data_IF_893896070151
#
_entry.id   IF_893896070151
#
_cell.length_a   1.000
_cell.length_b   1.000
_cell.length_c   1.000
_cell.angle_alpha   90.00
_cell.angle_beta   90.00
_cell.angle_gamma   90.00
#
_symmetry.space_group_name_H-M   'P 1'
#
loop_
_entity.id
_entity.type
_entity.pdbx_description
1 polymer ?
#
# COMPACT_ATOMS: atom_id res chain seq x y z
N UNK A 1 8.87 -10.37 -20.05
CA UNK A 1 10.18 -10.75 -20.27
C UNK A 1 11.24 -10.11 -20.04
N UNK A 2 11.61 -11.33 -19.12
CA UNK A 2 13.10 -11.14 -18.16
C UNK A 2 14.25 -11.68 -18.10
N UNK A 3 15.54 -12.00 -18.40
CA UNK A 3 16.76 -12.32 -18.74
C UNK A 3 17.38 -11.95 -17.74
N UNK A 4 17.43 -13.00 -16.71
CA UNK A 4 17.95 -13.20 -15.21
C UNK A 4 19.37 -13.23 -15.38
N UNK A 5 20.48 -13.13 -13.80
CA UNK A 5 21.46 -13.91 -13.61
C UNK A 5 22.51 -12.28 -14.34
N UNK A 6 21.82 -11.32 -13.86
CA UNK A 6 23.00 -10.07 -14.32
C UNK A 6 22.36 -9.10 -12.32
N UNK A 7 23.63 -9.11 -12.11
CA UNK A 7 23.60 -7.99 -11.03
C UNK A 7 23.16 -6.66 -11.51
N UNK A 8 22.15 -6.01 -10.04
CA UNK A 8 21.38 -4.45 -10.83
C UNK A 8 22.59 -3.86 -10.13
N UNK A 9 23.06 -2.58 -10.53
CA UNK A 9 23.98 -1.95 -9.92
C UNK A 9 23.43 -0.37 -11.19
N UNK A 10 23.43 0.62 -9.74
CA UNK A 10 22.89 2.00 -10.30
C UNK A 10 22.20 2.95 -9.11
N UNK A 11 21.11 3.54 -9.52
CA UNK A 11 20.59 4.47 -8.72
C UNK A 11 19.32 4.65 -9.11
N UNK A 12 18.40 4.60 -8.42
CA UNK A 12 16.61 4.07 -8.71
C UNK A 12 16.02 5.53 -7.58
N UNK A 13 15.27 6.20 -8.29
CA UNK A 13 14.58 7.08 -7.53
C UNK A 13 12.56 6.52 -7.04
N UNK A 14 12.82 6.42 -5.86
CA UNK A 14 11.37 6.12 -5.47
C UNK A 14 10.32 6.91 -5.67
N UNK A 15 9.44 6.85 -5.70
CA UNK A 15 7.79 7.37 -6.17
C UNK A 15 7.07 8.10 -4.40
N UNK A 16 6.15 8.16 -4.96
CA UNK A 16 4.87 8.58 -4.09
C UNK A 16 4.62 7.60 -3.80
N UNK A 17 4.36 7.15 -2.47
CA UNK A 17 3.30 5.86 -1.80
C UNK A 17 2.08 5.81 -2.19
N UNK A 18 1.95 4.93 -3.30
CA UNK A 18 -0.01 4.34 -3.65
C UNK A 18 -0.73 4.60 -2.63
N UNK A 19 -0.31 3.48 -1.32
CA UNK A 19 -1.26 3.29 -0.15
C UNK A 19 -1.63 4.74 0.60
N UNK A 20 -0.77 5.48 0.32
CA UNK A 20 -1.00 7.15 0.57
C UNK A 20 -1.75 8.02 0.13
N UNK A 21 -1.18 7.85 -1.26
CA UNK A 21 -1.90 8.44 -2.55
C UNK A 21 -3.63 8.26 -2.19
N UNK A 22 -4.27 7.26 -2.37
CA UNK A 22 -5.44 6.77 -2.45
C UNK A 22 -5.65 7.23 -1.01
N UNK A 23 -5.84 7.31 0.58
CA UNK A 23 -6.59 7.95 1.31
C UNK A 23 -6.44 9.67 1.18
N UNK A 24 -5.00 9.62 0.93
CA UNK A 24 -5.03 11.27 0.57
C UNK A 24 -6.01 12.14 -0.42
N UNK A 25 -6.25 11.05 -1.72
CA UNK A 25 -7.84 11.75 -3.09
C UNK A 25 -8.64 11.50 -1.65
N UNK A 26 -9.23 11.01 -1.40
CA UNK A 26 -10.06 10.76 -0.65
C UNK A 26 -10.45 11.88 0.09
N UNK A 27 -9.78 11.99 1.02
CA UNK A 27 -9.49 12.94 2.12
C UNK A 27 -10.05 14.79 1.46
N UNK A 28 -9.61 15.09 0.35
CA UNK A 28 -10.12 16.15 -0.65
C UNK A 28 -11.58 16.17 -1.18
N UNK A 29 -12.03 15.55 -0.76
CA UNK A 29 -13.94 15.09 -0.40
C UNK A 29 -13.96 15.99 1.09
N UNK A 30 -13.43 16.47 1.66
CA UNK A 30 -13.79 17.00 3.07
C UNK A 30 -13.47 18.88 3.15
N UNK A 31 -13.23 19.53 1.71
CA UNK A 31 -13.65 20.88 1.74
C UNK A 31 -14.07 20.92 0.38
N UNK A 32 -14.59 22.26 0.09
CA UNK A 32 -15.09 22.83 -1.40
C UNK A 32 -13.85 23.54 -1.79
N UNK A 33 -12.18 23.73 -1.10
CA UNK A 33 -11.66 24.33 -1.56
C UNK A 33 -10.43 23.51 -2.36
N UNK A 34 -9.87 24.24 -2.73
CA UNK A 34 -8.56 23.71 -3.62
C UNK A 34 -7.80 22.77 -2.81
N UNK A 35 -7.43 21.04 -3.19
CA UNK A 35 -6.19 20.52 -2.57
C UNK A 35 -5.24 20.41 -3.65
N UNK A 36 -4.20 20.64 -3.46
CA UNK A 36 -2.84 20.35 -4.62
C UNK A 36 -2.14 19.07 -3.91
N UNK A 37 -1.62 18.32 -4.66
CA UNK A 37 -0.83 16.84 -3.97
C UNK A 37 0.05 17.11 -4.41
N UNK A 38 1.42 16.63 -4.39
CA UNK A 38 2.46 16.31 -5.09
C UNK A 38 2.97 15.00 -4.84
N UNK A 39 3.86 14.60 -6.28
CA UNK A 39 4.42 13.13 -5.95
C UNK A 39 3.08 12.34 -6.09
N UNK A 40 2.03 12.58 -6.37
CA UNK A 40 1.36 11.28 -6.94
C UNK A 40 1.96 10.18 -7.71
N UNK A 41 2.00 9.29 -7.54
CA UNK A 41 2.38 8.41 -8.35
C UNK A 41 1.62 7.94 -9.71
N UNK A 42 1.83 7.51 -11.16
CA UNK A 42 1.01 7.90 -12.00
C UNK A 42 0.35 5.83 -12.10
N UNK A 43 -0.02 5.36 -11.35
CA UNK A 43 -0.34 4.44 -11.50
C UNK A 43 -1.79 3.83 -11.51
N UNK A 44 -2.35 2.66 -11.91
CA UNK A 44 -3.83 2.34 -12.17
C UNK A 44 -4.80 2.51 -11.04
N UNK A 45 -4.04 2.40 -9.98
CA UNK A 45 -5.37 2.13 -9.02
C UNK A 45 -5.41 3.71 -8.66
N UNK A 46 -4.44 4.68 -8.88
CA UNK A 46 -4.72 6.66 -8.75
C UNK A 46 -5.56 6.65 -9.93
N UNK A 47 -5.43 6.32 -10.96
CA UNK A 47 -6.47 6.83 -12.29
C UNK A 47 -7.97 6.13 -12.01
N UNK A 48 -8.54 5.36 -11.33
CA UNK A 48 -9.26 4.87 -10.54
C UNK A 48 -9.90 5.58 -9.94
N UNK A 49 -9.05 5.94 -8.52
CA UNK A 49 -9.57 7.11 -7.58
C UNK A 49 -10.24 8.39 -8.33
N UNK A 50 -9.18 8.67 -8.87
CA UNK A 50 -9.41 10.01 -9.99
C UNK A 50 -11.02 9.82 -10.73
N UNK A 51 -11.42 8.58 -11.12
CA UNK A 51 -12.46 8.55 -11.75
C UNK A 51 -13.64 8.58 -10.90
N UNK A 52 -13.60 8.17 -9.43
CA UNK A 52 -14.27 7.64 -8.60
C UNK A 52 -14.91 9.35 -8.32
N UNK A 53 -13.44 10.08 -7.69
CA UNK A 53 -13.62 11.21 -7.38
C UNK A 53 -14.50 12.30 -8.50
N UNK A 54 -14.36 12.08 -10.29
CA UNK A 54 -15.24 12.79 -10.78
C UNK A 54 -16.33 11.93 -10.78
N UNK A 55 -16.84 11.05 -10.51
CA UNK A 55 -17.99 10.53 -10.69
C UNK A 55 -18.38 11.25 -9.32
N UNK A 56 -17.84 11.14 -8.19
CA UNK A 56 -18.75 11.91 -7.13
C UNK A 56 -19.11 13.04 -7.19
N UNK A 57 -18.32 14.16 -8.23
CA UNK A 57 -18.43 15.60 -8.87
C UNK A 57 -17.14 16.58 -8.56
N UNK A 58 -16.34 16.06 -8.11
CA UNK A 58 -14.94 16.71 -7.68
C UNK A 58 -14.39 17.19 -9.79
N UNK A 59 -13.85 17.99 -9.56
CA UNK A 59 -12.72 18.58 -10.62
C UNK A 59 -11.42 18.14 -10.34
N UNK A 60 -10.66 17.10 -11.71
CA UNK A 60 -9.24 16.68 -10.77
C UNK A 60 -8.56 16.52 -12.18
N UNK A 61 -7.51 17.72 -11.75
CA UNK A 61 -6.53 18.10 -12.92
C UNK A 61 -5.37 17.35 -12.55
N UNK A 62 -4.50 16.46 -13.18
CA UNK A 62 -3.49 16.08 -13.34
C UNK A 62 -2.24 16.21 -14.19
N UNK A 63 -1.31 16.89 -13.90
CA UNK A 63 -0.20 17.15 -14.76
C UNK A 63 0.98 16.91 -13.95
N UNK A 64 2.18 15.52 -14.62
CA UNK A 64 2.62 14.89 -14.03
C UNK A 64 2.47 14.39 -12.83
N UNK A 65 3.31 14.11 -12.14
CA UNK A 65 2.99 13.45 -10.92
C UNK A 65 2.17 14.95 -9.70
N UNK A 66 1.90 16.15 -10.13
CA UNK A 66 0.98 16.74 -9.61
C UNK A 66 -0.59 16.45 -9.86
N UNK A 67 -1.55 16.33 -8.79
CA UNK A 67 -3.34 16.30 -8.58
C UNK A 67 -3.40 17.34 -8.11
N UNK A 68 -4.43 17.89 -8.93
CA UNK A 68 -5.13 19.10 -8.12
C UNK A 68 -6.87 18.70 -8.23
N UNK A 69 -7.13 18.95 -6.77
CA UNK A 69 -9.05 18.09 -6.73
C UNK A 69 -9.78 19.60 -6.17
N UNK A 70 -11.08 19.48 -6.91
CA UNK A 70 -11.96 20.57 -6.27
C UNK A 70 -12.63 19.90 -5.92
N UNK A 71 -13.38 20.04 -5.13
CA UNK A 71 -14.80 19.25 -4.67
C UNK A 71 -15.94 20.27 -4.23
N UNK A 72 -15.74 21.13 -5.13
CA UNK A 72 -16.60 22.17 -4.53
C UNK A 72 -18.13 22.02 -4.39
N UNK A 73 -18.86 20.89 -5.62
CA UNK A 73 -19.97 19.96 -5.52
C UNK A 73 -19.77 18.88 -5.45
N UNK A 74 -20.52 18.26 -4.36
CA UNK A 74 -20.69 16.72 -4.44
C UNK A 74 -21.88 16.80 -4.96
N UNK A 75 -22.39 15.51 -6.17
CA UNK A 75 -23.37 15.85 -6.66
C UNK A 75 -23.87 13.97 -6.61
N UNK A 76 -22.87 13.22 -6.43
CA UNK A 76 -23.23 11.71 -6.02
C UNK A 76 -22.35 11.56 -5.02
N UNK A 77 -22.95 11.27 -3.87
CA UNK A 77 -22.56 10.71 -2.47
C UNK A 77 -22.76 9.24 -2.33
N UNK A 78 -21.90 8.59 -3.79
CA UNK A 78 -21.76 7.27 -4.33
C UNK A 78 -20.59 6.18 -4.97
N UNK A 79 -20.28 5.59 -4.49
CA UNK A 79 -19.16 4.80 -4.78
C UNK A 79 -19.73 3.90 -6.28
N UNK A 80 -20.22 3.40 -6.54
CA UNK A 80 -20.83 2.67 -7.73
C UNK A 80 -19.96 1.10 -7.78
N UNK A 81 -20.70 0.41 -7.95
CA UNK A 81 -19.95 -1.44 -7.97
C UNK A 81 -18.28 -1.30 -9.14
N UNK A 82 -19.10 -0.61 -10.53
CA UNK A 82 -18.02 -1.47 -11.51
C UNK A 82 -16.71 -0.02 -11.43
N UNK A 83 -16.51 0.56 -10.12
CA UNK A 83 -15.48 1.34 -9.84
C UNK A 83 -14.94 0.63 -8.91
N UNK A 84 -15.97 0.47 -7.54
CA UNK A 84 -15.40 -0.05 -6.57
C UNK A 84 -14.78 -1.95 -6.82
N UNK A 85 -15.18 -2.76 -7.62
CA UNK A 85 -14.70 -3.84 -8.06
C UNK A 85 -13.40 -3.78 -8.57
N UNK A 86 -12.55 -2.87 -8.89
CA UNK A 86 -11.58 -2.98 -9.25
C UNK A 86 -10.22 -2.16 -8.49
N UNK A 87 -10.33 -1.30 -7.65
CA UNK A 87 -10.06 -1.11 -6.63
C UNK A 87 -10.80 -1.02 -4.91
N UNK A 88 -10.03 -1.86 -4.10
CA UNK A 88 -11.26 -2.06 -3.19
C UNK A 88 -10.92 -0.91 -2.13
N UNK A 89 -9.79 0.26 -2.18
CA UNK A 89 -9.50 1.51 -1.82
C UNK A 89 -10.55 2.17 -1.58
N UNK A 90 -11.77 2.24 -2.97
CA UNK A 90 -13.02 2.67 -2.79
C UNK A 90 -13.77 3.33 -2.31
N UNK A 91 -13.69 1.98 -1.31
CA UNK A 91 -14.32 1.98 0.42
C UNK A 91 -13.87 3.13 1.36
N UNK A 92 -12.79 3.66 1.05
CA UNK A 92 -12.21 5.17 1.73
C UNK A 92 -12.70 6.47 1.48
N UNK A 93 -13.43 6.39 0.61
CA UNK A 93 -14.91 7.76 0.50
C UNK A 93 -15.71 7.11 1.29
N UNK A 94 -16.49 6.51 2.26
CA UNK A 94 -17.15 6.25 2.92
C UNK A 94 -17.32 7.33 3.99
N UNK A 95 -16.50 7.29 4.92
CA UNK A 95 -15.89 8.48 5.80
C UNK A 95 -15.95 9.85 5.45
N UNK A 96 -15.29 10.41 4.71
CA UNK A 96 -15.95 11.42 3.96
C UNK A 96 -17.14 12.22 3.31
N UNK A 97 -16.88 11.09 2.79
CA UNK A 97 -18.71 11.77 2.15
C UNK A 97 -20.14 11.62 3.35
N UNK A 98 -20.08 10.83 4.33
CA UNK A 98 -21.01 10.59 5.26
C UNK A 98 -20.75 12.44 6.14
N UNK A 99 -19.47 12.11 6.42
CA UNK A 99 -19.02 13.60 7.46
C UNK A 99 -19.50 14.94 6.86
N UNK A 100 -19.46 15.04 5.35
CA UNK A 100 -19.59 16.21 4.80
C UNK A 100 -20.99 16.38 3.87
N UNK A 101 -21.40 15.22 3.71
CA UNK A 101 -23.06 15.39 2.73
C UNK A 101 -23.76 15.04 3.84
N UNK A 102 -23.57 13.96 5.38
CA UNK A 102 -24.41 13.71 5.93
C UNK A 102 -25.11 12.34 4.94
N UNK A 103 -24.50 11.48 4.44
CA UNK A 103 -24.81 10.51 3.95
C UNK A 103 -23.83 9.31 3.16
N UNK A 104 -23.69 8.19 3.01
CA UNK A 104 -22.68 7.66 1.53
C UNK A 104 -23.38 6.87 0.82
N UNK A 105 -22.94 6.23 0.15
CA UNK A 105 -23.83 4.83 -0.81
C UNK A 105 -22.49 4.06 -1.35
N UNK A 106 -21.89 3.10 -0.84
CA UNK A 106 -20.67 2.46 -1.61
C UNK A 106 -20.57 1.27 -1.32
N UNK A 107 -20.38 0.84 -2.68
CA UNK A 107 -20.57 -0.85 -3.43
C UNK A 107 -19.43 -1.64 -1.86
N UNK A 108 -19.92 -2.67 -1.73
CA UNK A 108 -19.51 -3.45 -1.00
C UNK A 108 -17.83 -4.24 -1.80
N UNK A 109 -16.36 -4.24 -1.78
CA UNK A 109 -15.39 -4.19 -2.43
C UNK A 109 -15.71 -5.63 -2.73
N UNK A 110 -15.91 -6.12 -4.36
CA UNK A 110 -15.51 -7.89 -4.46
C UNK A 110 -14.53 -8.66 -3.62
N UNK A 111 -14.48 -9.67 -3.82
CA UNK A 111 -13.36 -10.82 -2.68
C UNK A 111 -12.02 -10.34 -3.40
N UNK A 112 -11.04 -10.46 -2.22
CA UNK A 112 -9.82 -10.23 -2.86
C UNK A 112 -9.04 -11.61 -2.41
N UNK A 113 -8.22 -11.51 -3.58
CA UNK A 113 -7.39 -12.90 -3.44
C UNK A 113 -6.86 -13.33 -2.52
N UNK A 114 -6.53 -11.98 -1.84
CA UNK A 114 -5.20 -12.58 -0.80
C UNK A 114 -5.93 -12.75 0.76
N UNK A 115 -7.20 -12.88 1.14
CA UNK A 115 -8.42 -13.27 1.82
C UNK A 115 -9.29 -12.13 2.29
N UNK A 116 -10.09 -12.59 3.01
CA UNK A 116 -11.43 -11.66 3.78
C UNK A 116 -10.56 -9.78 4.40
N UNK A 117 -11.48 -9.41 3.27
CA UNK A 117 -11.21 -8.12 3.89
C UNK A 117 -12.66 -7.13 4.17
N UNK A 118 -13.46 -7.34 5.04
CA UNK A 118 -14.13 -6.54 5.72
C UNK A 118 -14.47 -5.51 5.69
N UNK A 119 -15.48 -4.45 5.17
CA UNK A 119 -15.62 -3.00 5.70
C UNK A 119 -16.07 -2.45 7.18
N UNK A 120 -16.27 -3.98 7.71
CA UNK A 120 -17.12 -3.49 9.27
C UNK A 120 -16.77 -3.10 10.34
N UNK A 121 -15.13 -2.86 10.66
CA UNK A 121 -14.53 -1.84 11.21
C UNK A 121 -14.69 -0.50 11.17
N UNK A 122 -14.67 -0.22 9.34
CA UNK A 122 -15.00 1.14 8.91
C UNK A 122 -16.81 1.12 9.69
N UNK A 123 -17.55 0.86 9.78
CA UNK A 123 -19.23 0.49 9.53
C UNK A 123 -19.16 0.80 11.24
N UNK A 124 -18.84 -0.20 11.54
CA UNK A 124 -18.43 -0.22 12.90
C UNK A 124 -18.35 1.41 14.06
N UNK A 125 -17.22 1.67 13.57
CA UNK A 125 -16.41 3.24 13.44
C UNK A 125 -17.26 4.01 13.10
N UNK A 126 -18.23 4.07 12.02
CA UNK A 126 -19.62 5.25 11.61
C UNK A 126 -20.64 5.22 12.64
N UNK A 127 -20.94 3.53 13.32
CA UNK A 127 -22.50 3.67 13.61
C UNK A 127 -21.64 4.52 15.40
N UNK A 128 -20.74 3.89 15.67
CA UNK A 128 -19.89 4.53 17.00
C UNK A 128 -19.78 6.21 16.91
N UNK A 129 -19.78 7.03 15.86
CA UNK A 129 -20.09 8.66 15.47
C UNK A 129 -21.17 8.76 15.46
N UNK A 130 -22.61 8.02 15.13
CA UNK A 130 -23.69 8.34 15.55
C UNK A 130 -24.56 8.22 13.80
N UNK A 131 -23.71 7.68 12.74
CA UNK A 131 -24.05 7.21 11.81
C UNK A 131 -25.11 6.51 11.67
N UNK A 132 -26.11 6.31 10.84
CA UNK A 132 -26.84 5.10 10.92
C UNK A 132 -26.90 4.30 9.64
N UNK A 133 -26.17 2.92 9.63
CA UNK A 133 -25.83 2.30 8.45
C UNK A 133 -26.09 1.00 8.26
N UNK A 134 -26.80 0.56 6.88
CA UNK A 134 -27.78 -0.30 6.71
C UNK A 134 -26.84 -1.12 5.43
N UNK A 135 -26.89 -2.58 5.12
CA UNK A 135 -26.26 -3.17 3.98
C UNK A 135 -27.40 -3.82 3.39
N UNK A 136 -27.27 -3.39 2.06
CA UNK A 136 -28.64 -4.16 1.45
C UNK A 136 -27.96 -3.74 0.03
N UNK A 137 -28.60 -4.76 -1.24
CA UNK A 137 -28.37 -5.20 -2.69
C UNK A 137 -27.03 -4.90 -2.91
N UNK A 138 -25.94 -5.41 -1.64
CA UNK A 138 -23.92 -5.33 -1.87
C UNK A 138 -23.71 -4.02 -2.11
N UNK A 139 -24.55 -2.96 -1.29
CA UNK A 139 -24.28 -1.65 -0.71
C UNK A 139 -24.04 -1.33 0.72
N UNK A 140 -23.27 -0.58 1.24
CA UNK A 140 -23.29 -0.07 2.53
C UNK A 140 -23.80 1.27 2.38
N UNK A 141 -25.07 1.73 3.21
CA UNK A 141 -25.67 3.26 3.18
C UNK A 141 -25.50 3.56 3.98
N UNK A 142 -24.44 4.61 4.66
CA UNK A 142 -24.81 5.44 5.49
C UNK A 142 -25.14 6.70 5.54
N UNK A 143 -26.11 7.11 6.89
CA UNK A 143 -26.84 8.27 7.12
C UNK A 143 -26.32 8.98 8.48
N UNK A 144 -25.98 10.40 8.38
CA UNK A 144 -25.93 11.14 9.78
C UNK A 144 -26.82 12.64 9.47
N UNK A 145 -27.76 12.41 9.25
CA UNK A 145 -28.60 13.95 8.63
C UNK A 145 -28.53 14.83 9.86
N UNK A 146 -27.96 14.61 10.68
CA UNK A 146 -27.53 15.70 12.07
C UNK A 146 -26.08 15.62 11.87
N UNK A 147 -25.44 15.38 11.16
CA UNK A 147 -23.77 15.17 11.41
C UNK A 147 -23.59 14.04 12.18
N UNK A 148 -22.20 13.85 12.11
CA UNK A 148 -21.45 13.21 13.12
C UNK A 148 -21.21 13.37 14.09
N UNK A 149 -21.06 12.65 15.17
CA UNK A 149 -20.58 13.87 16.76
C UNK A 149 -19.49 12.42 17.20
N UNK A 150 -18.46 12.89 17.92
CA UNK A 150 -17.35 12.72 18.01
C UNK A 150 -17.80 11.71 19.72
N UNK A 151 -16.62 10.73 19.34
CA UNK A 151 -16.80 9.15 20.55
C UNK A 151 -15.63 8.54 20.33
N UNK A 152 -15.37 8.22 21.44
CA UNK A 152 -14.42 6.83 21.52
C UNK A 152 -14.67 5.53 20.89
N UNK A 153 -13.61 5.43 20.37
CA UNK A 153 -13.99 4.22 18.95
C UNK A 153 -12.39 3.06 19.69
N UNK A 154 -12.56 1.58 19.87
CA UNK A 154 -11.22 1.26 19.80
C UNK A 154 -11.23 -0.02 19.18
N UNK A 155 -10.43 -0.46 18.16
CA UNK A 155 -10.91 -1.55 17.15
C UNK A 155 -10.60 -2.43 17.73
N UNK A 156 -11.01 -3.95 17.27
CA UNK A 156 -10.88 -4.78 18.10
C UNK A 156 -9.23 -5.52 17.19
N UNK A 157 -9.16 -5.10 16.24
CA UNK A 157 -7.85 -5.62 15.51
C UNK A 157 -7.48 -4.59 14.36
N UNK A 158 -6.31 -4.00 14.47
CA UNK A 158 -5.85 -2.74 13.74
C UNK A 158 -5.95 -3.06 12.32
N UNK A 159 -7.00 -1.75 11.90
CA UNK A 159 -7.21 -1.42 10.60
C UNK A 159 -6.32 -0.48 10.13
N UNK A 160 -5.89 -0.66 8.86
CA UNK A 160 -5.50 0.66 8.08
C UNK A 160 -5.79 1.56 7.53
N UNK A 161 -7.05 0.81 7.05
CA UNK A 161 -8.05 1.75 6.24
C UNK A 161 -9.26 2.18 7.11
N UNK A 162 -9.63 1.32 8.07
CA UNK A 162 -10.63 1.93 9.44
C UNK A 162 -9.96 2.80 9.79
N UNK A 163 -8.47 2.93 10.44
CA UNK A 163 -8.10 4.37 10.57
C UNK A 163 -8.08 5.17 10.19
N UNK A 164 -7.40 5.28 8.46
CA UNK A 164 -8.21 6.27 7.70
C UNK A 164 -9.46 7.09 7.37
N UNK A 165 -10.25 6.17 7.02
CA UNK A 165 -11.85 6.32 7.27
C UNK A 165 -12.29 6.82 8.30
N UNK A 166 -11.72 6.29 9.60
CA UNK A 166 -12.80 6.56 11.06
C UNK A 166 -12.01 8.48 11.11
N UNK A 167 -10.41 8.73 10.94
CA UNK A 167 -9.76 9.89 10.67
C UNK A 167 -10.36 10.60 10.07
N UNK A 168 -10.65 10.44 8.37
CA UNK A 168 -11.42 11.57 7.93
C UNK A 168 -12.49 11.89 7.96
N UNK A 169 -13.59 10.83 9.18
CA UNK A 169 -15.10 10.97 9.15
C UNK A 169 -14.76 12.10 10.61
N UNK A 170 -14.03 11.78 11.49
CA UNK A 170 -13.69 12.76 12.95
C UNK A 170 -13.46 13.80 12.57
N UNK A 171 -13.00 14.64 11.66
CA UNK A 171 -12.30 16.12 11.42
C UNK A 171 -13.50 16.77 11.20
N UNK A 172 -14.97 16.23 10.65
CA UNK A 172 -16.11 17.19 10.71
C UNK A 172 -16.90 16.96 11.86
N UNK A 173 -16.96 15.51 12.46
CA UNK A 173 -17.18 15.42 13.67
C UNK A 173 -17.45 16.32 15.23
N UNK A 174 -18.99 16.67 15.26
CA UNK A 174 -19.02 17.54 16.76
C UNK A 174 -18.54 17.18 17.98
N UNK A 175 -17.72 17.99 18.06
CA UNK A 175 -16.89 17.49 19.91
C UNK A 175 -15.73 16.79 19.47
N UNK A 176 -15.07 15.57 20.63
CA UNK A 176 -14.42 14.68 20.69
C UNK A 176 -14.13 13.87 19.96
N UNK A 177 -13.24 13.10 19.24
CA UNK A 177 -13.19 11.41 18.61
C UNK A 177 -11.78 10.98 19.19
N UNK A 178 -12.05 9.95 20.39
CA UNK A 178 -10.86 8.71 20.39
C UNK A 178 -11.00 8.07 19.86
N UNK A 179 -9.66 7.40 18.84
CA UNK A 179 -9.52 6.61 18.16
C UNK A 179 -8.31 5.54 18.56
N UNK A 180 -8.79 4.22 19.58
CA UNK A 180 -7.82 3.53 20.20
C UNK A 180 -7.45 2.13 19.48
N UNK A 181 -6.32 1.81 19.56
CA UNK A 181 -5.62 0.72 18.52
C UNK A 181 -5.35 0.94 17.12
N UNK A 182 -5.62 1.98 16.80
CA UNK A 182 -5.53 2.88 15.64
C UNK A 182 -4.06 1.95 14.51
N UNK A 183 -3.98 2.19 13.63
CA UNK A 183 -3.12 2.05 12.60
C UNK A 183 -1.59 2.75 12.90
N UNK A 184 -0.57 2.77 13.11
CA UNK A 184 0.65 3.26 13.15
C UNK A 184 0.90 3.90 11.88
N UNK A 185 0.79 2.98 10.50
CA UNK A 185 1.44 3.00 9.36
C UNK A 185 1.80 4.49 9.01
N UNK A 186 3.04 4.53 8.37
CA UNK A 186 2.93 6.18 7.42
C UNK A 186 2.24 6.75 6.92
N UNK A 187 1.38 5.90 6.16
CA UNK A 187 0.86 6.62 5.09
C UNK A 187 -0.64 7.10 5.83
N UNK A 188 -1.08 6.68 7.38
CA UNK A 188 -1.74 7.45 8.10
C UNK A 188 -1.27 8.55 8.90
N UNK A 189 -0.37 8.69 8.92
CA UNK A 189 0.73 9.93 9.44
C UNK A 189 0.45 10.84 8.46
N UNK A 190 0.32 10.49 7.14
CA UNK A 190 0.37 11.30 5.71
C UNK A 190 -0.97 11.68 5.82
N UNK A 191 -1.90 10.83 5.89
CA UNK A 191 -3.50 11.69 5.72
C UNK A 191 -3.88 12.58 6.76
N UNK A 192 -3.22 12.44 8.22
CA UNK A 192 -3.71 13.02 9.41
C UNK A 192 -2.67 14.43 9.10
N UNK A 193 -1.42 14.23 8.41
CA UNK A 193 -0.36 15.90 7.74
C UNK A 193 -1.41 16.24 7.00
N UNK A 194 -2.08 15.68 6.10
CA UNK A 194 -2.91 16.47 4.75
C UNK A 194 -3.78 16.99 5.92
N UNK A 195 -4.83 16.49 6.48
CA UNK A 195 -5.77 16.98 7.55
C UNK A 195 -5.27 18.26 7.88
N UNK A 196 -4.17 18.07 8.71
CA UNK A 196 -3.80 19.26 9.44
C UNK A 196 -3.53 20.37 9.13
N UNK A 197 -2.85 20.05 7.43
CA UNK A 197 -2.53 21.71 6.83
C UNK A 197 -3.90 22.47 6.54
N UNK A 198 -5.24 21.21 6.32
CA UNK A 198 -6.59 21.30 5.96
C UNK A 198 -7.66 22.40 7.14
N UNK A 199 -6.24 22.61 8.28
CA UNK A 199 -6.87 22.73 9.45
C UNK A 199 -8.16 22.06 10.45
N UNK A 200 -7.59 20.78 10.25
CA UNK A 200 -7.58 19.87 11.22
C UNK A 200 -7.30 19.71 12.55
N UNK A 201 -8.00 19.77 13.98
CA UNK A 201 -6.77 19.56 15.03
C UNK A 201 -7.07 17.99 15.07
N UNK A 202 -5.65 16.99 15.38
CA UNK A 202 -5.25 16.36 15.34
C UNK A 202 -4.01 15.71 15.92
N UNK A 203 -3.91 14.90 17.12
CA UNK A 203 -2.93 14.75 18.30
C UNK A 203 -2.52 13.05 17.78
N UNK A 204 -1.23 12.54 18.38
CA UNK A 204 -0.98 11.06 18.25
C UNK A 204 -1.01 10.31 17.10
N UNK A 205 -1.11 10.60 16.03
CA UNK A 205 -1.08 10.30 14.68
C UNK A 205 0.41 9.52 14.42
N UNK A 206 0.40 8.26 14.19
CA UNK A 206 1.41 7.39 14.38
C UNK A 206 1.84 6.06 15.66
N UNK A 207 0.87 6.89 16.91
CA UNK A 207 0.82 6.17 17.90
C UNK A 207 -0.41 5.40 18.05
N UNK A 208 -0.62 4.21 18.64
CA UNK A 208 -1.96 3.44 18.78
C UNK A 208 -3.66 4.55 19.36
N UNK A 209 -2.73 5.58 19.76
CA UNK A 209 -3.96 6.48 19.90
C UNK A 209 -4.61 7.78 19.72
N UNK A 210 -5.37 8.07 18.36
CA UNK A 210 -5.64 9.01 17.91
C UNK A 210 -6.40 9.76 18.48
N UNK A 211 -6.20 11.59 18.98
CA UNK A 211 -7.23 12.17 19.41
C UNK A 211 -7.89 13.59 18.15
N UNK A 212 -9.06 13.42 18.15
CA UNK A 212 -9.42 14.29 16.94
C UNK A 212 -10.74 15.52 17.25
N UNK A 213 -10.41 16.85 17.62
CA UNK A 213 -11.31 17.66 17.48
C UNK A 213 -12.08 18.24 16.45
N UNK A 214 -13.31 17.67 16.37
CA UNK A 214 -13.69 17.93 14.69
C UNK A 214 -14.04 19.57 15.06
N UNK A 215 -13.89 19.98 13.59
CA UNK A 215 -13.98 21.58 13.04
C UNK A 215 -15.41 21.50 12.07
N UNK A 216 -15.91 22.78 12.22
CA UNK A 216 -16.90 23.18 11.18
C UNK A 216 -16.56 23.07 9.47
N UNK A 217 -15.20 23.03 9.40
CA UNK A 217 -15.14 23.22 7.94
C UNK A 217 -13.54 22.97 7.73
N UNK A 218 -13.00 22.84 6.96
CA UNK A 218 -11.69 22.65 5.94
C UNK A 218 -11.60 23.13 5.14
N UNK A 219 -10.51 23.87 4.84
CA UNK A 219 -9.62 24.58 3.86
C UNK A 219 -8.89 23.59 2.54
N UNK A 220 -8.43 24.44 1.70
CA UNK A 220 -7.52 23.88 0.97
C UNK A 220 -6.36 24.03 1.52
N UNK A 221 -5.15 22.80 0.80
CA UNK A 221 -3.93 22.67 1.29
C UNK A 221 -3.14 22.13 0.18
N UNK A 222 -1.91 22.46 0.22
CA UNK A 222 -0.44 21.11 -0.96
C UNK A 222 0.04 20.61 0.13
N UNK A 223 0.18 19.64 -0.57
CA UNK A 223 0.63 18.32 0.42
C UNK A 223 2.02 17.63 -0.55
N UNK A 224 2.55 17.34 -0.12
CA UNK A 224 3.52 16.40 -0.92
C UNK A 224 3.70 14.76 -0.08
N UNK A 225 3.03 13.85 -1.05
CA UNK A 225 3.12 12.58 0.04
C UNK A 225 4.16 11.70 0.55
N UNK A 226 4.05 11.04 1.18
CA UNK A 226 5.49 10.50 1.85
C UNK A 226 5.98 9.37 0.76
N UNK A 227 7.23 9.06 0.21
CA UNK A 227 7.99 8.37 -0.29
C UNK A 227 7.26 6.74 0.02
N UNK A 228 6.71 5.88 -0.89
CA UNK A 228 6.80 4.50 -1.12
C UNK A 228 7.80 3.29 -0.34
N UNK A 229 7.49 2.98 0.99
CA UNK A 229 8.20 2.26 1.50
C UNK A 229 8.04 0.87 1.15
N UNK A 230 7.03 0.22 0.38
CA UNK A 230 7.04 -1.10 -0.46
C UNK A 230 8.00 -0.75 -2.01
N UNK A 231 7.75 -0.34 -2.47
CA UNK A 231 7.86 0.32 -3.98
C UNK A 231 10.17 0.26 -3.15
N UNK A 232 10.54 1.26 -2.09
CA UNK A 232 11.84 1.37 -1.71
C UNK A 232 12.14 -0.06 -1.50
N UNK A 233 11.44 -1.01 -0.16
CA UNK A 233 11.55 -1.97 -0.20
C UNK A 233 11.47 -2.79 -1.37
N UNK A 234 11.10 -3.06 -1.85
CA UNK A 234 11.26 -4.42 -3.15
C UNK A 234 12.24 -3.86 -4.21
N UNK A 235 12.73 -2.91 -4.14
CA UNK A 235 14.19 -2.58 -4.98
C UNK A 235 15.49 -2.90 -4.36
N UNK A 236 15.38 -2.60 -2.28
CA UNK A 236 16.27 -3.39 -1.44
C UNK A 236 16.48 -4.83 -1.54
N UNK A 237 15.27 -5.42 -1.90
CA UNK A 237 14.95 -6.98 -1.96
C UNK A 237 15.82 -7.17 -3.69
N UNK A 238 15.74 -6.75 -4.43
CA UNK A 238 16.33 -6.83 -5.74
C UNK A 238 17.38 -6.41 -5.91
N UNK A 239 18.34 -5.45 -5.07
CA UNK A 239 20.06 -5.57 -4.83
C UNK A 239 20.63 -6.92 -4.65
N UNK A 240 19.72 -6.51 -3.47
CA UNK A 240 20.18 -8.37 -2.46
C UNK A 240 19.93 -9.42 -3.08
N UNK A 241 19.06 -9.71 -4.21
CA UNK A 241 18.44 -11.17 -4.71
C UNK A 241 19.41 -11.20 -5.68
N UNK A 242 20.30 -10.14 -6.43
CA UNK A 242 20.92 -10.04 -8.24
C UNK A 242 22.45 -10.00 -7.36
N UNK A 243 22.52 -10.24 -6.25
CA UNK A 243 24.28 -9.74 -5.74
C UNK A 243 24.29 -8.07 -5.97
N UNK A 244 23.68 -7.56 -6.19
CA UNK A 244 23.77 -5.95 -6.74
C UNK A 244 24.45 -5.03 -5.73
N UNK A 245 24.39 -3.68 -6.56
CA UNK A 245 24.78 -2.59 -5.66
C UNK A 245 24.10 -1.33 -5.83
N UNK A 246 23.19 -0.75 -5.56
CA UNK A 246 22.05 -0.31 -5.14
C UNK A 246 21.92 0.82 -4.63
N UNK A 247 21.63 1.89 -5.45
CA UNK A 247 21.20 3.37 -4.39
C UNK A 247 19.95 3.82 -4.81
N UNK A 248 18.68 3.80 -3.61
CA UNK A 248 17.87 4.37 -3.67
C UNK A 248 17.10 5.56 -3.24
N UNK A 249 16.87 7.02 -3.65
CA UNK A 249 17.04 8.04 -3.64
C UNK A 249 15.51 8.64 -3.30
N UNK A 250 15.73 9.62 -2.45
CA UNK A 250 14.23 9.96 -2.53
C UNK A 250 13.22 8.85 -1.29
N UNK A 251 13.30 7.98 -0.69
CA UNK A 251 13.04 7.30 -0.05
C UNK A 251 13.43 7.63 1.82
N UNK A 252 12.41 6.89 2.32
CA UNK A 252 12.13 7.45 4.34
C UNK A 252 12.69 5.89 4.66
N UNK A 253 14.06 6.16 5.16
CA UNK A 253 15.18 5.10 5.68
C UNK A 253 14.10 4.34 7.21
N UNK A 254 13.61 6.05 7.74
CA UNK A 254 12.80 5.28 8.94
C UNK A 254 11.48 4.42 8.69
N UNK A 255 11.10 4.35 7.54
CA UNK A 255 9.83 3.50 7.57
C UNK A 255 10.07 2.08 6.57
N UNK A 256 11.34 2.04 6.75
CA UNK A 256 11.89 0.27 6.11
C UNK A 256 12.51 -0.39 7.64
N UNK A 257 12.29 0.19 8.59
CA UNK A 257 13.50 -0.61 9.76
C UNK A 257 13.30 -2.10 9.83
N UNK A 258 12.62 -2.53 10.03
CA UNK A 258 12.13 -3.86 9.72
C UNK A 258 12.68 -4.99 9.03
N UNK A 259 12.61 -4.44 7.49
CA UNK A 259 13.00 -4.64 6.33
C UNK A 259 15.01 -4.53 6.64
N UNK A 260 14.91 -3.43 6.62
CA UNK A 260 16.67 -3.38 6.69
C UNK A 260 17.16 -4.20 7.39
N UNK A 261 16.58 -4.18 8.41
CA UNK A 261 17.40 -5.38 9.33
C UNK A 261 17.48 -7.09 9.30
N UNK A 262 16.18 -7.58 8.70
CA UNK A 262 16.12 -9.02 8.09
C UNK A 262 16.99 -8.99 6.71
N UNK A 263 17.52 -7.65 5.76
CA UNK A 263 18.18 -7.88 5.17
C UNK A 263 19.67 -7.70 5.64
N UNK A 264 20.29 -7.08 6.32
CA UNK A 264 21.08 -7.35 7.47
C UNK A 264 21.60 -8.40 7.91
N UNK A 265 20.72 -9.06 8.55
CA UNK A 265 20.24 -10.09 8.89
C UNK A 265 20.64 -11.52 7.86
N UNK A 266 19.87 -11.23 7.09
CA UNK A 266 20.49 -12.03 5.71
C UNK A 266 21.73 -11.70 4.84
N UNK A 267 22.45 -10.88 5.82
CA UNK A 267 24.28 -10.76 5.21
C UNK A 267 23.78 -9.82 4.14
N UNK A 268 22.76 -8.77 3.64
CA UNK A 268 23.22 -7.85 2.80
C UNK A 268 23.96 -6.71 3.76
N UNK A 269 24.51 -5.88 3.17
CA UNK A 269 25.01 -4.68 3.92
C UNK A 269 24.26 -3.26 3.35
N UNK A 270 23.39 -2.76 4.45
CA UNK A 270 22.17 -1.86 3.93
C UNK A 270 22.44 -0.79 4.91
N UNK A 271 22.77 0.63 4.10
CA UNK A 271 23.26 2.10 4.42
C UNK A 271 22.36 3.25 4.15
N UNK A 272 21.96 4.08 4.92
CA UNK A 272 21.77 4.87 4.70
C UNK A 272 22.91 5.70 4.29
N UNK A 273 23.00 6.34 2.96
CA UNK A 273 23.65 7.26 2.41
C UNK A 273 23.43 8.61 2.00
N UNK A 274 22.63 9.14 2.31
CA UNK A 274 21.56 10.48 2.88
C UNK A 274 20.54 10.18 3.70
N UNK A 275 20.20 11.34 4.24
CA UNK A 275 18.81 11.62 4.81
C UNK A 275 17.48 10.97 4.18
N UNK A 276 17.74 10.72 3.08
CA UNK A 276 16.64 10.33 2.11
C UNK A 276 17.18 9.66 1.03
N UNK A 277 18.29 8.97 1.15
CA UNK A 277 18.80 7.99 0.28
C UNK A 277 18.92 6.26 1.04
N UNK A 278 19.05 4.97 0.77
CA UNK A 278 19.55 3.64 1.08
C UNK A 278 20.33 3.54 0.03
N UNK A 279 21.74 2.55 0.17
CA UNK A 279 22.45 1.92 -0.61
C UNK A 279 21.68 0.30 -0.03
N UNK A 280 22.00 -0.40 -0.79
CA UNK A 280 21.97 -2.29 -0.50
C UNK A 280 23.21 -2.75 -1.47
N UNK A 281 23.59 -3.46 -0.36
CA UNK A 281 25.12 -4.67 -1.55
C UNK A 281 24.74 -5.78 -1.18
N UNK A 282 24.97 -6.72 -1.98
CA UNK A 282 25.23 -7.56 -1.28
C UNK A 282 26.24 -8.74 -2.10
N UNK A 283 27.25 -8.77 -1.48
CA UNK A 283 28.35 -9.45 -1.69
C UNK A 283 28.48 -10.89 -1.37
N UNK A 284 28.40 -12.15 -2.21
CA UNK A 284 28.70 -13.31 -1.43
C UNK A 284 27.44 -14.05 -1.26
N UNK A 285 27.19 -15.49 -0.11
CA UNK A 285 26.07 -15.76 0.07
C UNK A 285 24.92 -14.87 0.89
N UNK A 286 23.77 -15.18 0.86
CA UNK A 286 22.99 -14.65 1.82
C UNK A 286 22.56 -15.95 2.85
N UNK A 287 22.45 -15.79 3.89
CA UNK A 287 21.72 -16.75 5.01
C UNK A 287 19.90 -16.67 5.41
N UNK A 288 19.45 -17.92 5.52
CA UNK A 288 17.90 -17.86 5.53
C UNK A 288 17.70 -17.49 7.00
N UNK A 289 16.92 -16.06 6.93
CA UNK A 289 16.22 -15.13 8.17
C UNK A 289 14.56 -15.67 7.96
N UNK A 290 14.02 -15.87 9.44
CA UNK A 290 12.67 -16.01 9.97
C UNK A 290 11.92 -14.57 9.64
N UNK A 291 10.53 -14.74 8.79
CA UNK A 291 10.14 -13.71 9.19
C UNK A 291 8.25 -13.92 9.86
N UNK A 292 8.27 -12.94 10.17
CA UNK A 292 6.29 -12.91 10.71
C UNK A 292 5.98 -11.94 10.85
N UNK A 293 4.75 -11.28 9.47
CA UNK A 293 4.44 -10.07 9.12
C UNK A 293 3.75 -9.88 10.02
N UNK A 294 3.79 -7.70 10.71
CA UNK A 294 3.14 -7.84 11.44
C UNK A 294 2.75 -6.19 11.15
N UNK A 295 2.02 -5.21 11.76
CA UNK A 295 1.19 -3.97 11.58
C UNK A 295 2.48 -3.02 11.92
N UNK A 296 2.29 -1.96 11.40
CA UNK A 296 3.81 -1.10 11.57
C UNK A 296 3.94 -0.82 12.66
N UNK A 297 5.47 -0.78 13.79
CA UNK A 297 6.21 -1.15 12.70
C UNK A 297 7.29 -2.24 12.04
N UNK A 298 6.23 -3.61 12.83
CA UNK A 298 7.04 -4.61 12.37
C UNK A 298 6.75 -5.08 10.47
N UNK A 299 7.24 -5.89 10.17
CA UNK A 299 7.56 -6.57 9.19
C UNK A 299 6.09 -6.41 8.54
N UNK A 300 6.58 -5.67 7.48
CA UNK A 300 5.16 -5.26 6.30
C UNK A 300 4.51 -6.80 5.75
N UNK A 301 3.21 -6.40 5.34
CA UNK A 301 2.86 -7.78 4.49
C UNK A 301 3.36 -7.86 3.48
N UNK A 302 2.97 -6.65 2.98
CA UNK A 302 3.20 -6.22 1.64
C UNK A 302 4.87 -6.46 0.87
N UNK A 303 5.59 -6.27 1.93
CA UNK A 303 7.15 -7.19 1.51
C UNK A 303 7.21 -8.43 1.51
N UNK A 304 6.52 -9.56 1.88
CA UNK A 304 6.40 -10.81 2.31
C UNK A 304 6.88 -11.84 1.31
N UNK A 305 5.65 -11.16 0.10
CA UNK A 305 6.31 -11.95 -0.91
C UNK A 305 7.35 -11.83 -1.65
N UNK A 306 8.15 -10.59 -1.46
CA UNK A 306 9.56 -10.18 -2.26
C UNK A 306 10.40 -10.57 -1.19
N UNK A 307 10.60 -10.56 -0.13
CA UNK A 307 11.47 -11.41 1.27
C UNK A 307 11.44 -13.14 0.88
N UNK A 308 10.32 -13.85 0.28
CA UNK A 308 10.28 -15.01 0.22
C UNK A 308 11.00 -14.91 -0.86
N UNK A 309 11.09 -14.61 -1.87
CA UNK A 309 12.21 -14.89 -3.08
C UNK A 309 13.25 -14.78 -2.94
N UNK A 310 13.57 -13.89 -2.09
CA UNK A 310 15.02 -13.63 -1.69
C UNK A 310 15.14 -15.33 -0.62
N UNK A 311 14.74 -15.33 0.12
CA UNK A 311 14.48 -16.57 0.39
C UNK A 311 14.98 -17.84 -0.05
N UNK A 312 14.78 -18.16 -1.27
CA UNK A 312 14.76 -19.00 -2.24
C UNK A 312 15.91 -19.12 -2.54
N UNK A 313 16.60 -18.08 -2.74
CA UNK A 313 18.05 -17.70 -2.64
C UNK A 313 19.63 -17.72 -1.95
N UNK A 314 18.69 -17.77 -0.77
CA UNK A 314 19.76 -17.92 0.86
C UNK A 314 19.88 -18.95 1.55
N UNK A 315 21.42 -19.50 1.60
CA UNK A 315 21.63 -20.61 2.49
C UNK A 315 21.10 -20.67 3.79
N UNK A 316 20.18 -22.08 3.93
CA UNK A 316 19.46 -22.50 4.87
C UNK A 316 18.06 -22.66 4.53
N UNK A 317 17.22 -22.72 5.62
CA UNK A 317 15.52 -22.91 5.98
C UNK A 317 15.43 -21.13 6.40
N UNK A 318 14.52 -20.79 5.64
CA UNK A 318 13.55 -19.90 6.10
C UNK A 318 12.19 -20.03 6.70
N UNK A 319 11.62 -19.47 7.54
CA UNK A 319 10.25 -19.80 7.88
C UNK A 319 9.51 -18.34 7.84
N UNK A 320 8.74 -18.25 6.71
CA UNK A 320 7.59 -16.90 6.93
C UNK A 320 6.27 -16.92 7.70
N UNK A 321 6.38 -16.37 8.46
CA UNK A 321 4.95 -16.40 8.99
C UNK A 321 3.82 -14.98 8.40
N UNK A 322 2.58 -15.61 7.69
CA UNK A 322 1.54 -14.47 7.77
C UNK A 322 0.39 -14.29 8.65
N UNK A 323 0.54 -13.08 9.03
CA UNK A 323 -0.79 -12.93 10.17
C UNK A 323 -1.84 -12.28 9.54
N UNK A 324 -1.18 -11.19 8.64
CA UNK A 324 -2.27 -10.68 8.53
C UNK A 324 -3.50 -11.11 7.65
N UNK A 325 -2.62 -11.60 6.28
CA UNK A 325 -3.67 -12.21 5.40
C UNK A 325 -3.80 -13.48 5.13
N UNK A 326 -4.98 -14.08 5.00
CA UNK A 326 -4.92 -15.79 5.68
C UNK A 326 -4.51 -16.37 3.97
N UNK A 327 -4.95 -15.66 3.05
CA UNK A 327 -4.43 -16.02 1.38
C UNK A 327 -3.29 -15.22 0.81
N UNK A 328 -2.48 -15.10 1.49
CA UNK A 328 -0.99 -14.59 1.34
C UNK A 328 0.26 -15.01 0.24
N UNK A 329 -0.42 -16.56 0.18
CA UNK A 329 0.76 -17.33 -0.57
C UNK A 329 0.51 -18.04 -1.95
N UNK A 330 -0.75 -17.30 -2.80
CA UNK A 330 -0.64 -17.25 -4.07
C UNK A 330 0.80 -17.74 -4.91
N UNK A 331 1.76 -16.89 -4.69
CA UNK A 331 2.68 -17.02 -5.37
C UNK A 331 3.50 -17.64 -5.52
N UNK A 332 3.73 -18.44 -4.47
CA UNK A 332 4.29 -19.87 -4.19
C UNK A 332 4.26 -21.05 -5.20
N UNK A 333 3.24 -20.89 -5.36
CA UNK A 333 3.03 -22.05 -7.29
C UNK A 333 3.62 -21.55 -8.40
N UNK A 334 3.91 -20.18 -8.25
CA UNK A 334 4.80 -19.73 -9.55
C UNK A 334 5.68 -19.68 -9.44
N UNK A 335 6.26 -19.63 -8.13
CA UNK A 335 7.89 -19.66 -7.76
C UNK A 335 8.44 -21.25 -7.81
N UNK A 336 7.63 -22.20 -7.43
CA UNK A 336 7.31 -23.45 -7.26
C UNK A 336 8.45 -23.91 -9.19
N UNK A 337 7.20 -23.61 -9.41
CA UNK A 337 7.31 -23.35 -11.54
C UNK A 337 8.85 -23.33 -11.83
N UNK A 338 9.08 -22.36 -11.42
CA UNK A 338 10.78 -21.76 -11.35
C UNK A 338 11.62 -22.40 -10.52
N UNK A 339 11.18 -23.44 -9.72
CA UNK A 339 12.11 -23.97 -9.18
C UNK A 339 12.12 -24.36 -8.12
N UNK A 340 11.59 -23.08 -7.05
CA UNK A 340 11.70 -23.20 -5.62
C UNK A 340 11.20 -23.65 -4.80
N UNK A 341 11.85 -24.54 -3.93
CA UNK A 341 11.36 -25.34 -2.97
C UNK A 341 10.72 -25.03 -1.67
N UNK A 342 8.86 -24.98 -1.65
CA UNK A 342 8.03 -24.27 -0.62
C UNK A 342 7.42 -24.76 -0.31
N UNK A 343 6.84 -25.19 1.11
CA UNK A 343 6.30 -26.07 1.44
C UNK A 343 5.28 -25.22 2.25
N UNK A 344 4.12 -24.81 1.96
CA UNK A 344 3.17 -24.59 3.13
C UNK A 344 2.30 -25.08 4.54
N UNK A 345 2.21 -24.60 5.40
CA UNK A 345 1.74 -25.45 6.58
C UNK A 345 0.61 -23.98 6.92
N UNK A 346 -0.30 -23.97 7.44
CA UNK A 346 -1.24 -22.99 7.32
C UNK A 346 -0.93 -21.66 7.35
N UNK A 347 -0.77 -21.22 8.23
CA UNK A 347 -0.23 -19.37 8.07
C UNK A 347 1.21 -18.82 7.94
N UNK A 348 1.96 -20.39 7.32
CA UNK A 348 3.62 -20.43 7.43
C UNK A 348 4.24 -21.34 6.10
N UNK A 349 4.82 -20.41 5.47
CA UNK A 349 5.84 -20.94 4.38
C UNK A 349 6.79 -21.36 4.51
N UNK A 350 7.67 -22.34 4.36
CA UNK A 350 9.09 -23.29 4.95
C UNK A 350 9.66 -22.69 3.45
N UNK A 351 10.27 -22.31 3.26
CA UNK A 351 11.56 -21.96 2.06
C UNK A 351 12.70 -22.75 2.56
N UNK A 352 12.93 -23.83 1.66
CA UNK A 352 14.72 -24.16 1.64
C UNK A 352 15.29 -23.25 0.47
N UNK A 353 16.00 -22.82 0.95
CA UNK A 353 17.20 -22.12 0.06
C UNK A 353 18.18 -22.70 -0.51
N UNK A 354 19.35 -21.68 -1.00
CA UNK A 354 20.22 -22.05 -1.70
C UNK A 354 19.61 -22.56 -3.37
N UNK A 355 18.54 -22.58 -4.07
CA UNK A 355 17.74 -22.82 -5.35
C UNK A 355 18.33 -22.06 -6.40
N UNK A 356 18.97 -22.89 -7.38
CA UNK A 356 18.81 -22.04 -8.31
C UNK A 356 17.72 -22.40 -9.14
N UNK A 357 17.03 -20.85 -9.43
CA UNK A 357 16.10 -20.72 -9.79
C UNK A 357 16.29 -20.46 -11.22
N UNK A 358 15.35 -21.09 -12.33
CA UNK A 358 15.45 -21.69 -13.55
C UNK A 358 14.00 -20.26 -14.41
N UNK A 359 14.35 -19.71 -15.44
CA UNK A 359 13.32 -18.71 -15.75
C UNK A 359 12.25 -19.99 -16.28
N UNK A 360 10.76 -19.25 -16.43
CA UNK A 360 10.00 -20.08 -16.61
C UNK A 360 8.62 -19.03 -16.75
N UNK A 361 7.85 -19.61 -17.96
CA UNK A 361 6.34 -19.01 -18.08
C UNK A 361 5.80 -18.59 -16.61
N UNK A 362 5.37 -17.38 -16.18
CA UNK A 362 4.73 -17.25 -14.80
C UNK A 362 3.29 -16.55 -14.82
N UNK A 363 2.23 -16.63 -14.32
CA UNK A 363 1.37 -15.81 -13.85
C UNK A 363 0.86 -15.11 -12.70
N UNK A 364 1.02 -13.79 -12.82
CA UNK A 364 0.83 -12.82 -11.91
C UNK A 364 -0.74 -13.03 -11.37
N UNK A 365 -0.76 -12.91 -10.03
CA UNK A 365 -2.02 -13.32 -9.21
C UNK A 365 -2.57 -12.14 -8.59
N UNK A 366 -1.61 -11.61 -8.27
CA UNK A 366 -1.93 -9.61 -7.93
C UNK A 366 -0.30 -9.33 -7.32
N UNK A 367 -0.63 -7.90 -7.03
CA UNK A 367 0.10 -6.41 -6.93
C UNK A 367 1.70 -6.88 -6.52
N UNK A 368 1.45 -7.79 -5.06
CA UNK A 368 2.79 -8.33 -4.59
C UNK A 368 3.49 -9.07 -5.00
N UNK A 369 2.30 -10.40 -5.42
CA UNK A 369 2.74 -11.48 -5.61
C UNK A 369 3.62 -11.36 -6.96
N UNK A 370 2.96 -10.70 -7.73
CA UNK A 370 3.75 -10.16 -9.55
C UNK A 370 5.04 -9.83 -9.14
N UNK A 371 5.07 -8.46 -8.17
CA UNK A 371 6.73 -7.92 -7.85
C UNK A 371 7.52 -9.09 -7.71
N UNK A 372 7.29 -9.58 -6.54
CA UNK A 372 7.78 -11.30 -6.23
C UNK A 372 8.49 -11.90 -7.36
N UNK A 373 7.83 -12.05 -8.86
CA UNK A 373 8.20 -12.95 -9.36
C UNK A 373 9.03 -12.17 -10.46
N UNK A 374 8.74 -10.90 -10.62
CA UNK A 374 9.74 -10.13 -11.46
C UNK A 374 11.46 -9.73 -10.85
N UNK A 375 11.19 -10.31 -9.02
CA UNK A 375 12.55 -10.54 -8.40
C UNK A 375 13.44 -12.13 -8.70
N UNK A 376 12.27 -12.91 -8.99
CA UNK A 376 12.75 -14.23 -9.08
C UNK A 376 13.26 -14.45 -9.79
N UNK A 377 12.73 -13.55 -11.24
CA UNK A 377 12.43 -13.85 -12.74
C UNK A 377 14.42 -12.56 -12.81
N UNK A 378 14.54 -12.07 -12.31
CA UNK A 378 15.80 -11.17 -12.87
C UNK A 378 17.20 -11.93 -11.89
N UNK A 379 16.98 -12.93 -10.60
CA UNK A 379 17.54 -14.04 -9.95
C UNK A 379 17.59 -15.27 -10.80
N UNK A 380 16.78 -15.33 -11.76
CA UNK A 380 16.79 -16.97 -12.23
C UNK A 380 17.99 -17.21 -13.19
N UNK A 381 18.19 -18.35 -13.82
CA UNK A 381 18.65 -18.84 -14.96
C UNK A 381 17.94 -18.75 -16.14
N UNK A 382 18.31 -18.05 -17.03
CA UNK A 382 17.51 -18.39 -18.55
C UNK A 382 16.38 -17.32 -18.63
N UNK A 383 15.25 -17.04 -19.00
CA UNK A 383 14.61 -16.57 -19.64
C UNK A 383 12.93 -16.81 -18.88
N UNK A 384 12.18 -15.38 -18.19
CA UNK A 384 11.36 -15.36 -17.26
C UNK A 384 10.16 -14.54 -18.13
N UNK A 385 9.10 -15.68 -18.50
CA UNK A 385 7.97 -14.34 -19.04
C UNK A 385 6.54 -14.52 -18.03
N UNK A 386 6.42 -13.14 -17.64
CA UNK A 386 5.32 -12.98 -16.84
C UNK A 386 3.96 -12.25 -17.40
N UNK A 387 3.00 -13.05 -16.77
CA UNK A 387 1.62 -12.96 -17.40
C UNK A 387 0.71 -12.19 -16.87
N UNK A 388 -0.27 -11.47 -17.19
CA UNK A 388 -0.95 -10.73 -16.23
C UNK A 388 -0.50 -9.56 -15.68
N UNK A 389 0.39 -9.27 -16.40
CA UNK A 389 1.36 -7.82 -15.80
C UNK A 389 0.79 -6.51 -15.74
N UNK A 390 -0.91 -6.45 -15.47
CA UNK A 390 -1.45 -5.31 -15.56
C UNK A 390 -1.76 -5.21 -14.16
N UNK A 391 -1.59 -6.37 -12.95
CA UNK A 391 -1.35 -6.13 -11.33
C UNK A 391 -0.36 -5.40 -10.98
N UNK A 392 0.93 -5.87 -11.76
CA UNK A 392 2.19 -4.79 -11.54
C UNK A 392 1.85 -3.49 -11.45
N UNK A 393 1.13 -3.06 -12.34
CA UNK A 393 0.84 -1.61 -12.68
C UNK A 393 -0.20 -0.90 -11.84
N UNK A 394 -1.09 -1.48 -10.93
CA UNK A 394 -1.44 -1.27 -10.01
C UNK A 394 -0.63 -0.74 -8.81
N UNK A 395 0.25 -0.45 -8.69
CA UNK A 395 1.21 -0.06 -7.52
C UNK A 395 2.50 0.27 -7.43
N UNK A 396 3.12 0.17 -8.89
CA UNK A 396 4.61 0.24 -9.49
C UNK A 396 4.75 0.99 -10.82
N UNK A 397 4.98 2.48 -10.35
CA UNK A 397 5.18 3.09 -11.74
C UNK A 397 6.19 2.46 -12.65
N UNK A 398 6.00 2.02 -13.66
CA UNK A 398 7.14 1.74 -14.75
C UNK A 398 8.59 0.72 -14.22
N UNK A 399 7.68 -0.03 -13.74
CA UNK A 399 8.92 -1.31 -12.97
C UNK A 399 10.27 -1.70 -13.60
N UNK A 400 9.45 -2.02 -14.87
CA UNK A 400 10.50 -2.39 -15.85
C UNK A 400 11.35 -1.14 -16.12
N UNK A 401 11.06 -0.40 -16.34
CA UNK A 401 11.67 0.75 -16.57
C UNK A 401 13.04 1.20 -15.26
N UNK A 402 12.37 1.83 -14.36
CA UNK A 402 13.35 1.75 -12.97
C UNK A 402 14.46 0.68 -12.93
N UNK A 403 13.85 -0.82 -13.15
CA UNK A 403 15.05 -2.05 -13.35
C UNK A 403 16.22 -1.81 -14.51
N UNK A 404 15.79 -2.22 -15.39
CA UNK A 404 16.43 -1.59 -16.65
C UNK A 404 17.43 -0.52 -16.56
N UNK A 405 16.88 0.95 -16.22
CA UNK A 405 17.95 1.69 -15.61
C UNK A 405 19.65 1.35 -14.84
N UNK A 406 19.09 0.23 -14.17
CA UNK A 406 19.56 0.15 -13.16
C UNK A 406 20.61 -1.88 -13.66
N UNK A 407 20.61 -1.84 -14.88
CA UNK A 407 21.12 -2.77 -15.60
C UNK A 407 20.33 -4.02 -15.79
N UNK A 408 19.19 -3.75 -15.37
CA UNK A 408 18.24 -5.30 -15.37
C UNK A 408 17.81 -5.18 -17.07
N UNK A 409 17.54 -6.60 -17.59
CA UNK A 409 17.74 -7.29 -18.93
C UNK A 409 16.33 -7.42 -18.91
N UNK A 410 15.07 -6.27 -18.60
CA UNK A 410 14.15 -6.48 -19.02
C UNK A 410 12.93 -5.93 -19.69
N UNK A 411 12.00 -6.21 -20.49
CA UNK A 411 10.79 -5.75 -21.70
C UNK A 411 9.76 -6.10 -21.29
N UNK A 412 8.97 -5.09 -21.45
CA UNK A 412 7.98 -5.35 -21.74
C UNK A 412 7.64 -5.64 -23.08
N UNK A 413 6.59 -7.20 -23.38
CA UNK A 413 6.30 -7.69 -24.75
C UNK A 413 4.77 -8.00 -25.03
N UNK A 414 4.19 -7.12 -25.95
CA UNK A 414 2.71 -7.35 -26.53
C UNK A 414 2.69 -8.63 -26.54
#
# INVERSE_FOLDING_TARGET
MIEGGVPLEGEIAIGGAKNSALPVLAACLLTADRVTLDRIPPVRDIATMEKLLKHIGAQVTVKNSRVMVEASRIRHAEAPYDLVKTMRASSLVLGPLVARCGRARVSLPGGCAIGARPINLHVAGLERLGAKVRQEHGYIEAEAPDGLKGASFTFDRISVTGTEDLLMAAVLARGETIIENAAREPEVVDVAALLTKMGASIEGAGSSTIRVHGVEKLSGATHEIVPDRIEAGTFLVAGAITGGDLILRGCAPGHLRALIEKLQQAGADVTEVASDALRVRAKGKLKSVDVTTEEHPGFATDLQAQFMALMTRAEGIAIITETIFENRFMHVQELARMGANIRLDGRKAIVAGATQLSGAEVIASDLRASASLVLAGLAARGETVIDRVYHIDRGYEKIEAKLAGAGARIKRVK
#
